data_IF_035819849040
#
_entry.id   IF_035819849040
#
_cell.length_a   1.000
_cell.length_b   1.000
_cell.length_c   1.000
_cell.angle_alpha   90.00
_cell.angle_beta   90.00
_cell.angle_gamma   90.00
#
_symmetry.space_group_name_H-M   'P 1'
#
loop_
_entity.id
_entity.type
_entity.pdbx_description
1 polymer ?
#
# COMPACT_ATOMS: atom_id res chain seq x y z
N UNK A 1 -38.25 21.63 67.10
CA UNK A 1 -36.72 21.55 66.33
C UNK A 1 -36.60 20.44 65.64
N UNK A 2 -37.04 20.37 64.58
CA UNK A 2 -36.45 18.93 63.57
C UNK A 2 -35.22 19.07 62.76
N UNK A 3 -33.99 18.22 63.37
CA UNK A 3 -32.53 18.22 62.79
C UNK A 3 -32.79 17.53 61.61
N UNK A 4 -33.16 18.01 60.22
CA UNK A 4 -32.37 17.58 58.80
C UNK A 4 -31.18 17.01 58.89
N UNK A 5 -30.30 15.57 58.75
CA UNK A 5 -29.74 15.60 58.71
C UNK A 5 -29.19 15.37 56.81
N UNK A 6 -28.70 16.68 56.57
CA UNK A 6 -28.26 16.15 55.22
C UNK A 6 -26.77 15.19 55.00
N UNK A 7 -27.26 14.14 54.48
CA UNK A 7 -26.21 12.83 53.91
C UNK A 7 -25.54 13.36 52.50
N UNK A 8 -24.46 13.70 52.91
CA UNK A 8 -23.37 13.71 51.77
C UNK A 8 -22.93 12.35 50.91
N UNK A 9 -23.48 12.45 49.85
CA UNK A 9 -22.85 11.26 48.96
C UNK A 9 -22.22 11.82 48.29
N UNK A 10 -20.81 11.23 48.61
CA UNK A 10 -19.73 11.01 47.71
C UNK A 10 -19.72 10.39 46.40
N UNK A 11 -20.22 10.79 44.88
CA UNK A 11 -19.93 10.26 44.17
C UNK A 11 -17.87 10.38 43.94
N UNK A 12 -17.59 8.88 44.19
CA UNK A 12 -16.70 8.83 43.51
C UNK A 12 -16.50 8.70 42.08
N UNK A 13 -16.03 9.32 41.33
CA UNK A 13 -15.77 9.28 39.83
C UNK A 13 -14.61 8.37 39.81
N UNK A 14 -14.39 7.57 39.25
CA UNK A 14 -13.60 6.39 38.99
C UNK A 14 -12.78 6.91 37.80
N UNK A 15 -11.68 7.87 38.00
CA UNK A 15 -11.31 8.58 36.24
C UNK A 15 -10.68 6.70 36.13
N UNK A 16 -11.25 6.18 35.51
CA UNK A 16 -10.82 5.19 34.18
C UNK A 16 -9.47 6.16 33.89
N UNK A 17 -8.72 5.98 34.05
CA UNK A 17 -7.35 6.24 33.22
C UNK A 17 -7.38 5.78 31.36
N UNK A 18 -7.73 6.46 30.68
CA UNK A 18 -7.74 6.32 29.32
C UNK A 18 -6.61 5.97 28.81
N UNK A 19 -6.46 4.29 28.66
CA UNK A 19 -5.30 3.45 28.12
C UNK A 19 -5.18 4.28 27.01
N UNK A 20 -3.88 4.85 27.08
CA UNK A 20 -3.54 5.50 25.40
C UNK A 20 -3.49 4.38 23.98
N UNK A 21 -4.75 4.66 23.54
CA UNK A 21 -4.59 3.74 22.10
C UNK A 21 -3.24 3.58 21.68
N UNK A 22 -3.19 2.49 20.79
CA UNK A 22 -2.07 2.02 19.63
C UNK A 22 -2.98 2.72 18.51
N UNK A 23 -1.39 3.10 18.02
CA UNK A 23 -2.20 4.24 16.67
C UNK A 23 -1.63 3.90 15.46
N UNK A 24 -2.05 4.00 14.82
CA UNK A 24 -1.49 3.45 13.09
C UNK A 24 -1.40 4.76 12.15
N UNK A 25 -0.04 5.16 12.23
CA UNK A 25 0.12 6.02 11.46
C UNK A 25 0.06 6.21 9.77
N UNK A 26 -0.73 6.65 9.42
CA UNK A 26 -1.23 6.52 8.34
C UNK A 26 -0.72 7.84 7.20
N UNK A 27 0.43 7.74 6.36
CA UNK A 27 0.84 8.94 5.46
C UNK A 27 -0.16 8.85 4.10
N UNK A 28 -1.50 8.73 4.17
CA UNK A 28 -2.25 8.75 3.55
C UNK A 28 -3.63 9.21 3.65
N UNK A 29 -4.39 10.30 2.72
CA UNK A 29 -6.11 10.63 3.02
C UNK A 29 -6.18 9.28 3.20
N UNK A 30 -7.45 9.31 3.99
CA UNK A 30 -8.68 8.46 4.27
C UNK A 30 -9.34 8.01 2.95
N UNK A 31 -9.00 6.77 2.60
CA UNK A 31 -9.98 5.70 1.49
C UNK A 31 -8.92 5.29 0.37
N UNK A 32 -7.63 5.84 0.62
CA UNK A 32 -6.38 5.58 -0.29
C UNK A 32 -6.32 3.96 0.27
N UNK A 33 -5.46 3.24 0.03
CA UNK A 33 -5.57 1.75 -0.63
C UNK A 33 -4.93 1.47 0.84
N UNK A 34 -3.84 2.48 0.90
CA UNK A 34 -3.00 1.88 2.72
C UNK A 34 -4.28 2.24 3.95
N UNK A 35 -5.26 3.37 3.64
CA UNK A 35 -6.24 3.90 4.68
C UNK A 35 -7.06 2.42 4.62
N UNK A 36 -7.54 2.46 3.56
CA UNK A 36 -8.21 0.95 3.68
C UNK A 36 -8.20 -0.17 4.33
N UNK A 37 -6.34 -0.59 4.13
CA UNK A 37 -5.79 -1.52 4.53
C UNK A 37 -5.54 -1.53 6.14
N UNK A 38 -5.23 -0.16 6.48
CA UNK A 38 -5.13 -0.13 7.95
C UNK A 38 -6.34 0.00 8.50
N UNK A 39 -7.13 0.53 8.15
CA UNK A 39 -8.88 0.22 8.84
C UNK A 39 -9.08 -0.85 9.56
N UNK A 40 -8.83 -1.73 7.54
CA UNK A 40 -9.32 -3.13 8.52
C UNK A 40 -8.26 -4.00 9.42
N UNK A 41 -6.97 -3.48 9.41
CA UNK A 41 -6.02 -3.52 10.55
C UNK A 41 -6.16 -3.64 11.74
N UNK A 42 -6.11 -2.61 11.65
CA UNK A 42 -6.78 -1.85 13.35
C UNK A 42 -8.02 -2.46 13.98
N UNK A 43 -8.97 -2.50 13.00
CA UNK A 43 -10.54 -3.63 13.78
C UNK A 43 -9.45 -4.74 14.49
N UNK A 44 -9.30 -5.63 13.40
CA UNK A 44 -8.81 -7.07 13.56
C UNK A 44 -8.12 -7.21 14.81
N UNK A 45 -6.56 -6.07 14.56
CA UNK A 45 -5.89 -6.20 15.47
C UNK A 45 -5.93 -5.84 17.02
N UNK A 46 -7.09 -5.15 17.37
CA UNK A 46 -7.96 -4.44 18.11
C UNK A 46 -8.44 -5.73 19.49
N UNK A 47 -8.31 -6.80 18.59
CA UNK A 47 -9.25 -7.77 19.38
C UNK A 47 -8.18 -9.05 19.81
N UNK A 48 -6.76 -8.36 19.17
CA UNK A 48 -5.29 -9.30 20.18
C UNK A 48 -4.86 -8.68 20.73
N UNK A 49 -4.95 -6.81 21.10
CA UNK A 49 -4.09 -5.97 21.94
C UNK A 49 -5.28 -5.76 23.42
N UNK A 50 -4.74 -5.27 24.42
CA UNK A 50 -5.32 -5.18 25.56
C UNK A 50 -6.09 -3.65 25.63
N UNK A 51 -5.58 -2.82 24.34
CA UNK A 51 -5.86 -1.52 24.08
C UNK A 51 -6.66 -1.16 22.86
N UNK A 52 -7.26 -0.45 22.23
CA UNK A 52 -8.04 -0.34 20.86
C UNK A 52 -6.39 0.22 20.27
N UNK A 53 -6.78 0.00 18.82
CA UNK A 53 -6.13 0.24 17.80
C UNK A 53 -6.75 1.49 17.45
N UNK A 54 -5.87 2.13 16.47
CA UNK A 54 -7.10 3.36 15.99
C UNK A 54 -6.42 4.17 14.79
N UNK A 55 -6.60 4.56 13.95
CA UNK A 55 -5.87 4.73 12.48
C UNK A 55 -5.85 6.64 12.76
N UNK A 56 -4.72 7.00 12.57
CA UNK A 56 -4.38 8.39 12.35
C UNK A 56 -3.83 8.87 10.80
N UNK A 57 -4.24 9.70 9.93
CA UNK A 57 -4.32 10.14 8.75
C UNK A 57 -3.39 11.17 8.66
N UNK A 58 -1.65 11.60 8.27
CA UNK A 58 -0.90 12.38 8.22
C UNK A 58 -0.43 12.35 6.60
N UNK A 59 -1.69 12.67 5.77
CA UNK A 59 -1.31 13.00 4.59
C UNK A 59 -0.50 14.27 4.35
N UNK A 60 0.41 13.76 2.93
CA UNK A 60 1.15 14.95 2.00
C UNK A 60 1.60 14.42 0.64
N UNK A 61 2.47 15.31 -0.06
CA UNK A 61 2.84 14.85 -1.67
C UNK A 61 3.70 13.46 -1.11
N UNK A 62 3.14 12.49 -2.08
CA UNK A 62 3.85 11.11 -2.48
C UNK A 62 4.11 10.51 -1.12
N UNK A 63 3.34 10.70 -0.02
CA UNK A 63 2.95 10.40 1.31
C UNK A 63 4.33 10.45 2.59
N UNK A 64 5.35 11.42 1.98
CA UNK A 64 6.70 11.95 2.68
C UNK A 64 6.48 12.43 3.86
N UNK A 65 6.06 13.68 3.52
CA UNK A 65 5.62 14.59 5.06
C UNK A 65 4.96 13.54 6.57
N UNK A 66 4.17 12.63 5.88
CA UNK A 66 3.72 12.00 7.16
C UNK A 66 5.12 11.01 7.60
N UNK A 67 5.64 10.09 6.79
CA UNK A 67 6.96 9.52 7.45
C UNK A 67 7.74 10.28 7.75
N UNK A 68 7.79 11.41 7.09
CA UNK A 68 8.83 12.08 7.96
C UNK A 68 8.77 12.78 9.75
N UNK A 69 7.32 13.09 9.20
CA UNK A 69 6.43 13.56 10.82
C UNK A 69 6.70 12.12 11.87
N UNK A 70 5.90 11.56 11.49
CA UNK A 70 6.47 10.16 12.26
C UNK A 70 7.97 9.41 12.59
N UNK A 71 8.85 9.57 11.68
CA UNK A 71 10.41 9.90 12.26
C UNK A 71 10.91 10.65 12.90
N UNK A 72 10.64 12.01 12.68
CA UNK A 72 11.08 13.19 13.75
C UNK A 72 10.26 13.43 14.86
N UNK A 73 9.02 13.31 15.47
CA UNK A 73 8.08 13.21 16.31
C UNK A 73 7.59 12.12 16.78
N UNK A 74 6.55 11.77 16.13
CA UNK A 74 5.75 10.19 16.41
C UNK A 74 6.59 9.03 16.81
N UNK A 75 7.52 9.40 16.60
CA UNK A 75 7.88 7.65 16.76
C UNK A 75 8.27 7.91 18.39
N UNK A 76 8.43 8.94 19.28
CA UNK A 76 8.92 8.95 20.60
C UNK A 76 7.89 8.67 21.34
N UNK A 77 6.39 8.57 20.76
CA UNK A 77 5.43 7.50 21.56
C UNK A 77 5.04 6.60 21.34
N UNK A 78 5.95 5.47 22.06
CA UNK A 78 5.38 3.96 21.84
C UNK A 78 4.43 3.15 21.68
N UNK A 79 3.18 3.58 21.23
CA UNK A 79 2.24 3.55 20.86
C UNK A 79 2.04 3.64 19.71
N UNK A 80 2.55 4.72 19.04
CA UNK A 80 2.49 4.86 17.64
C UNK A 80 3.10 4.13 16.74
N UNK A 81 2.69 3.17 15.35
CA UNK A 81 2.63 2.27 14.99
C UNK A 81 3.06 3.17 13.14
N UNK A 82 3.90 2.93 12.30
CA UNK A 82 3.53 3.47 11.25
C UNK A 82 3.45 2.46 10.62
N UNK A 83 2.57 2.99 9.58
CA UNK A 83 2.33 2.03 8.41
C UNK A 83 2.45 2.83 6.87
N UNK A 84 3.53 1.41 6.18
CA UNK A 84 4.23 1.86 5.30
C UNK A 84 3.63 0.93 3.93
N UNK A 85 3.56 1.94 2.82
CA UNK A 85 3.45 1.02 1.71
C UNK A 85 4.54 0.64 0.54
N UNK A 86 4.43 0.21 -0.57
CA UNK A 86 5.64 -0.21 -1.23
C UNK A 86 6.34 1.66 -2.13
N UNK A 87 5.05 1.98 -2.04
CA UNK A 87 5.88 3.79 -2.87
C UNK A 87 6.90 4.47 -1.45
N UNK A 88 6.44 4.36 -0.02
CA UNK A 88 7.58 4.96 0.56
C UNK A 88 9.08 4.06 0.01
N UNK A 89 8.87 2.83 0.39
CA UNK A 89 10.32 2.22 -0.08
C UNK A 89 10.48 2.81 -1.61
N UNK A 90 9.88 3.11 -2.30
CA UNK A 90 10.78 4.50 -3.80
C UNK A 90 11.05 5.48 -3.18
N UNK A 91 10.12 6.05 -2.48
CA UNK A 91 10.89 7.56 -2.31
C UNK A 91 11.94 7.31 -1.30
N UNK A 92 12.32 6.23 -0.34
CA UNK A 92 13.15 6.27 0.24
C UNK A 92 14.51 6.08 -0.56
N UNK A 93 14.57 5.46 -1.54
CA UNK A 93 15.87 5.32 -2.32
C UNK A 93 16.07 6.19 -3.35
N UNK A 94 15.01 6.99 -3.71
CA UNK A 94 15.00 8.32 -5.12
C UNK A 94 15.11 9.71 -4.53
N UNK A 95 14.29 9.76 -3.17
CA UNK A 95 14.53 10.97 -2.36
C UNK A 95 15.27 11.52 -1.50
N UNK A 96 14.99 12.94 -1.15
CA UNK A 96 15.75 13.22 -0.05
C UNK A 96 15.04 13.23 0.97
N UNK A 97 15.26 12.48 1.75
CA UNK A 97 13.57 11.91 2.81
C UNK A 97 14.43 11.39 4.56
N UNK A 98 13.68 12.24 5.08
CA UNK A 98 14.11 11.64 6.76
C UNK A 98 14.22 10.87 7.18
N UNK A 99 13.35 9.64 6.94
CA UNK A 99 13.17 8.55 7.43
C UNK A 99 14.07 7.55 7.41
N UNK A 100 14.31 6.60 8.23
CA UNK A 100 15.39 5.40 7.91
C UNK A 100 14.63 4.00 8.35
N UNK A 101 14.44 3.26 7.44
CA UNK A 101 13.46 1.95 7.65
C UNK A 101 15.02 0.86 8.15
N UNK A 102 16.05 1.33 8.39
CA UNK A 102 16.98 0.56 9.17
C UNK A 102 16.82 1.16 10.70
N UNK A 103 16.60 1.77 11.18
CA UNK A 103 16.26 2.34 12.38
C UNK A 103 15.06 1.96 12.99
N UNK A 104 14.43 1.53 12.16
CA UNK A 104 12.58 0.55 12.72
C UNK A 104 13.03 -0.86 13.06
N UNK A 105 12.02 -1.13 14.34
CA UNK A 105 11.35 -2.86 14.16
C UNK A 105 10.21 -2.92 13.46
N UNK A 106 10.30 -4.03 12.38
CA UNK A 106 9.41 -4.50 11.88
C UNK A 106 8.23 -5.31 12.85
N UNK A 107 7.24 -4.47 12.51
CA UNK A 107 6.04 -5.28 13.50
C UNK A 107 5.60 -6.83 12.43
N UNK A 108 5.02 -6.39 11.31
CA UNK A 108 4.91 -7.41 10.28
C UNK A 108 4.44 -6.55 8.94
N UNK A 109 5.01 -7.42 8.03
CA UNK A 109 4.19 -7.00 6.43
C UNK A 109 3.28 -8.02 5.42
N UNK A 110 2.96 -7.17 4.85
CA UNK A 110 1.57 -7.94 3.81
C UNK A 110 2.10 -7.84 2.47
N UNK A 111 2.71 -9.19 1.95
CA UNK A 111 3.53 -8.94 0.49
C UNK A 111 2.17 -8.53 -0.44
N UNK A 112 1.46 -7.85 -0.99
CA UNK A 112 0.50 -7.61 -1.36
C UNK A 112 0.68 -6.58 -2.31
N UNK A 113 -0.04 -7.27 -3.72
CA UNK A 113 0.30 -6.68 -5.35
C UNK A 113 -0.56 -5.26 -5.45
N UNK A 114 -0.32 -4.51 -6.92
CA UNK A 114 -0.97 -3.38 -7.28
C UNK A 114 -2.23 -3.96 -8.17
N UNK A 115 -2.87 -3.40 -8.58
CA UNK A 115 -4.52 -3.74 -9.45
C UNK A 115 -4.69 -2.47 -10.36
N UNK A 116 -3.99 -2.54 -11.75
CA UNK A 116 -4.79 -1.88 -12.20
C UNK A 116 -6.14 -2.22 -13.49
N UNK A 117 -6.86 -1.22 -13.24
CA UNK A 117 -7.68 -1.63 -14.04
C UNK A 117 -8.19 -0.32 -15.34
N UNK A 118 -9.06 -1.04 -16.51
CA UNK A 118 -8.92 -0.20 -17.17
C UNK A 118 -10.92 -0.02 -17.71
N UNK A 119 -11.33 0.94 -19.05
CA UNK A 119 -12.71 0.85 -19.06
C UNK A 119 -12.40 -0.56 -20.09
N UNK A 120 -13.39 -1.08 -20.55
CA UNK A 120 -13.91 -1.94 -20.92
C UNK A 120 -13.90 -1.56 -22.80
N UNK A 121 -13.16 -1.89 -23.68
CA UNK A 121 -12.99 -1.43 -25.05
C UNK A 121 -11.93 -0.44 -25.24
N UNK A 122 -11.22 -0.27 -23.98
CA UNK A 122 -9.93 1.07 -23.96
C UNK A 122 -8.92 -0.07 -24.66
N UNK A 123 -8.46 0.85 -25.89
CA UNK A 123 -7.47 0.33 -26.91
C UNK A 123 -6.00 0.40 -26.47
N UNK A 124 -4.85 -0.30 -25.77
CA UNK A 124 -3.32 -0.24 -25.88
C UNK A 124 -2.59 0.42 -26.85
N UNK A 125 -3.57 -0.18 -27.98
CA UNK A 125 -2.35 0.07 -29.54
C UNK A 125 -2.87 1.95 -29.74
N UNK A 126 -3.28 2.22 -29.34
CA UNK A 126 -4.13 3.66 -29.90
C UNK A 126 -4.39 4.38 -28.49
N UNK A 127 -5.00 5.82 -29.13
CA UNK A 127 -4.84 7.16 -28.87
C UNK A 127 -4.10 7.36 -27.43
N UNK A 128 -4.61 8.38 -26.72
CA UNK A 128 -3.53 9.12 -25.83
C UNK A 128 -5.05 9.11 -24.23
N UNK A 129 -3.62 8.30 -23.26
CA UNK A 129 -4.48 7.92 -22.00
C UNK A 129 -4.39 8.72 -20.86
N UNK A 130 -5.78 9.10 -20.35
CA UNK A 130 -5.04 10.18 -19.23
C UNK A 130 -4.86 9.25 -17.72
N UNK A 131 -4.27 9.33 -17.28
CA UNK A 131 -3.43 8.77 -15.93
C UNK A 131 -3.58 9.63 -14.56
N UNK A 132 -4.17 9.05 -13.77
CA UNK A 132 -4.02 9.88 -12.51
C UNK A 132 -3.79 9.38 -11.50
N UNK A 133 -3.30 10.29 -10.79
CA UNK A 133 -2.22 9.61 -9.54
C UNK A 133 -0.90 9.11 -9.34
N UNK A 134 -0.48 8.97 -8.17
CA UNK A 134 1.09 8.46 -8.27
C UNK A 134 2.03 9.72 -8.72
N UNK A 135 2.98 9.21 -8.33
CA UNK A 135 4.74 9.69 -8.92
C UNK A 135 5.18 10.06 -10.08
N UNK A 136 4.64 8.86 -10.86
CA UNK A 136 5.37 8.77 -12.11
C UNK A 136 6.96 7.90 -12.02
N UNK A 137 7.11 7.57 -11.00
CA UNK A 137 8.41 6.95 -11.22
C UNK A 137 8.16 5.47 -10.39
N UNK A 138 7.00 5.34 -9.51
CA UNK A 138 6.14 3.78 -9.20
C UNK A 138 6.49 2.93 -10.40
N UNK A 139 6.54 1.59 -10.17
CA UNK A 139 6.55 0.26 -11.19
C UNK A 139 5.50 0.72 -11.94
N UNK A 140 4.41 1.22 -11.77
CA UNK A 140 3.23 1.17 -12.28
C UNK A 140 3.20 1.85 -13.46
N UNK A 141 3.79 3.12 -13.82
CA UNK A 141 3.98 3.90 -15.06
C UNK A 141 5.44 3.25 -16.07
N UNK A 142 5.93 2.98 -15.40
CA UNK A 142 7.15 1.78 -16.30
C UNK A 142 6.18 0.92 -17.14
N UNK A 143 5.88 0.15 -16.24
CA UNK A 143 4.67 -1.29 -16.90
C UNK A 143 3.64 -0.51 -17.79
N UNK A 144 3.09 0.73 -17.53
CA UNK A 144 2.05 1.35 -18.22
C UNK A 144 2.85 2.01 -19.62
N UNK A 145 4.09 2.62 -19.36
CA UNK A 145 4.94 3.00 -20.93
C UNK A 145 5.16 1.57 -21.37
N UNK A 146 5.26 0.42 -21.04
CA UNK A 146 5.26 -1.26 -21.89
C UNK A 146 4.45 -0.98 -22.64
N UNK A 147 3.16 -0.94 -21.90
CA UNK A 147 1.76 -1.61 -22.90
C UNK A 147 1.47 -0.96 -23.43
N UNK A 148 1.62 0.91 -23.26
CA UNK A 148 0.70 1.81 -24.14
C UNK A 148 1.63 1.84 -25.33
N UNK A 149 3.48 1.59 -25.24
CA UNK A 149 4.27 1.87 -26.47
C UNK A 149 4.88 0.75 -27.36
N UNK A 150 4.73 -0.72 -26.25
CA UNK A 150 5.04 -1.85 -27.03
C UNK A 150 6.91 -2.00 -27.10
N UNK A 151 6.93 -3.01 -27.65
CA UNK A 151 8.52 -3.11 -28.19
C UNK A 151 8.80 -2.16 -28.79
N UNK A 152 10.25 -1.70 -28.31
CA UNK A 152 11.39 -0.23 -29.26
C UNK A 152 12.12 -1.31 -29.98
N UNK A 153 11.85 -0.10 -31.03
CA UNK A 153 13.72 -0.52 -32.20
C UNK A 153 14.75 -0.34 -31.75
N UNK A 154 14.86 0.01 -30.50
CA UNK A 154 16.61 0.48 -29.98
C UNK A 154 16.51 -0.83 -28.64
N UNK A 155 15.77 -1.94 -28.32
CA UNK A 155 15.99 -2.79 -27.81
C UNK A 155 15.31 -2.57 -26.57
N UNK A 156 14.87 -0.93 -25.96
CA UNK A 156 13.70 -0.64 -25.08
C UNK A 156 14.17 0.54 -24.09
N UNK A 157 15.46 0.97 -24.28
CA UNK A 157 15.81 1.88 -23.87
C UNK A 157 14.90 2.92 -23.21
N UNK A 158 14.70 3.80 -21.98
CA UNK A 158 14.33 4.75 -21.22
C UNK A 158 14.07 5.83 -22.15
N UNK A 159 15.17 6.26 -22.75
CA UNK A 159 14.94 7.54 -23.59
C UNK A 159 13.55 7.06 -24.62
N UNK A 160 13.43 6.23 -25.33
CA UNK A 160 12.81 5.56 -26.38
C UNK A 160 11.08 5.45 -26.03
N UNK A 161 11.00 5.29 -24.46
CA UNK A 161 10.04 4.71 -23.83
C UNK A 161 9.09 6.18 -23.13
N UNK A 162 9.98 6.86 -22.73
CA UNK A 162 9.52 8.16 -22.71
C UNK A 162 9.27 9.38 -23.64
N UNK A 163 10.18 8.97 -24.79
CA UNK A 163 9.46 9.60 -26.24
C UNK A 163 7.73 9.29 -26.38
N UNK A 164 7.72 8.11 -26.77
CA UNK A 164 6.35 7.58 -26.90
C UNK A 164 5.21 7.68 -25.64
N UNK A 165 5.88 7.78 -24.29
CA UNK A 165 5.04 7.93 -23.34
C UNK A 165 4.61 9.10 -23.47
N UNK A 166 5.28 10.50 -23.59
CA UNK A 166 4.94 11.99 -23.88
C UNK A 166 3.60 11.84 -24.91
N UNK A 167 3.79 11.11 -25.98
CA UNK A 167 2.23 11.00 -26.52
C UNK A 167 1.53 10.08 -26.51
N UNK A 168 1.71 9.56 -25.83
CA UNK A 168 0.79 8.41 -25.40
C UNK A 168 -0.19 8.22 -24.05
N UNK A 169 0.60 9.29 -23.51
CA UNK A 169 -0.01 9.25 -21.63
C UNK A 169 -0.29 10.79 -21.50
N UNK A 170 -1.55 11.37 -20.85
CA UNK A 170 -1.13 12.57 -20.10
C UNK A 170 -1.27 11.90 -18.64
N UNK A 171 -0.55 12.09 -17.89
CA UNK A 171 -0.12 12.13 -15.99
C UNK A 171 -0.72 13.10 -15.37
N UNK A 172 -1.76 12.85 -14.92
CA UNK A 172 -2.23 13.95 -13.87
C UNK A 172 -1.99 13.65 -12.31
N UNK A 173 -1.17 14.79 -11.67
CA UNK A 173 -0.70 14.98 -10.42
C UNK A 173 -1.70 15.45 -9.35
N UNK A 174 -1.08 15.31 -8.47
CA UNK A 174 -2.30 16.22 -6.90
C UNK A 174 -3.71 15.86 -6.79
N UNK A 175 -4.17 14.47 -8.02
CA UNK A 175 -5.77 14.03 -7.86
C UNK A 175 -5.52 13.21 -6.08
N UNK A 176 -6.83 13.82 -5.52
CA UNK A 176 -6.72 12.73 -3.96
C UNK A 176 -7.66 11.37 -4.55
N UNK A 177 -7.75 10.44 -3.75
CA UNK A 177 -8.21 9.31 -4.25
C UNK A 177 -9.60 9.36 -4.21
N UNK A 178 -10.56 10.02 -3.78
CA UNK A 178 -12.29 10.11 -4.28
C UNK A 178 -12.34 10.62 -5.76
N UNK A 179 -11.28 12.02 -6.55
CA UNK A 179 -11.04 12.74 -7.37
C UNK A 179 -10.84 11.37 -8.00
N UNK A 180 -10.38 10.57 -8.10
CA UNK A 180 -9.34 9.56 -9.00
C UNK A 180 -10.62 8.78 -9.20
N UNK A 181 -11.24 8.39 -8.46
CA UNK A 181 -12.30 7.19 -8.64
C UNK A 181 -13.57 8.01 -9.30
N UNK A 182 -14.09 9.33 -8.71
CA UNK A 182 -15.03 9.85 -9.93
C UNK A 182 -14.60 10.23 -11.08
N UNK A 183 -13.24 10.67 -11.25
CA UNK A 183 -13.04 10.75 -12.64
C UNK A 183 -12.72 9.35 -13.39
N UNK A 184 -12.60 8.29 -12.89
CA UNK A 184 -12.65 7.28 -13.65
C UNK A 184 -13.68 6.76 -13.75
N UNK A 185 -14.75 6.80 -12.85
CA UNK A 185 -15.97 6.62 -12.83
C UNK A 185 -16.51 7.23 -14.03
N UNK A 186 -16.71 8.48 -14.32
CA UNK A 186 -16.82 9.77 -15.56
C UNK A 186 -16.41 9.76 -16.61
N UNK A 187 -15.40 8.85 -16.52
CA UNK A 187 -14.82 8.35 -18.33
C UNK A 187 -13.80 9.70 -18.16
N UNK A 188 -13.22 10.50 -17.18
CA UNK A 188 -12.29 11.67 -17.11
C UNK A 188 -10.85 10.47 -17.22
N UNK A 189 -10.45 9.70 -16.39
CA UNK A 189 -9.28 8.89 -16.44
C UNK A 189 -9.58 7.50 -17.15
N UNK A 190 -8.48 7.46 -17.76
CA UNK A 190 -8.63 6.03 -18.31
C UNK A 190 -7.70 5.01 -17.73
N UNK A 191 -7.37 4.80 -16.63
CA UNK A 191 -6.70 3.69 -15.71
C UNK A 191 -6.94 4.27 -14.11
N UNK A 192 -7.85 3.11 -13.99
CA UNK A 192 -8.09 3.03 -12.09
C UNK A 192 -6.86 1.88 -11.58
N UNK A 193 -5.71 2.94 -10.64
CA UNK A 193 -4.74 1.76 -10.20
C UNK A 193 -4.53 2.02 -8.52
N UNK A 194 -4.88 1.35 -8.03
CA UNK A 194 -5.21 0.85 -6.78
C UNK A 194 -4.59 -0.59 -5.95
N UNK A 195 -4.74 -0.30 -5.00
CA UNK A 195 -4.05 -1.73 -3.75
C UNK A 195 -5.34 -2.77 -3.78
N UNK A 196 -5.44 -3.70 -3.53
CA UNK A 196 -6.35 -5.22 -3.38
C UNK A 196 -7.51 -4.34 -2.76
N UNK A 197 -7.19 -4.41 -1.49
CA UNK A 197 -7.92 -3.91 -0.57
C UNK A 197 -8.95 -2.83 -0.90
N UNK A 198 -8.12 -1.52 -1.72
CA UNK A 198 -9.37 -0.42 -2.56
C UNK A 198 -10.25 -0.77 -3.71
N UNK A 199 -9.59 -1.48 -4.81
CA UNK A 199 -10.06 -2.23 -5.55
C UNK A 199 -11.10 -2.85 -5.22
N UNK A 200 -10.90 -3.77 -4.41
CA UNK A 200 -12.42 -4.88 -3.71
C UNK A 200 -13.23 -3.97 -3.65
N UNK A 201 -12.75 -2.72 -2.47
CA UNK A 201 -14.11 -1.88 -2.27
C UNK A 201 -14.82 -0.77 -3.09
N UNK A 202 -13.99 -0.23 -4.13
CA UNK A 202 -14.31 0.89 -4.55
C UNK A 202 -15.05 0.69 -6.34
N UNK A 203 -13.60 -0.31 -6.91
CA UNK A 203 -13.52 -0.48 -8.14
C UNK A 203 -14.23 -1.39 -8.89
N UNK A 204 -14.03 -3.04 -8.36
CA UNK A 204 -14.34 -4.00 -8.95
C UNK A 204 -15.78 -4.24 -9.39
N UNK A 205 -16.59 -3.53 -8.99
CA UNK A 205 -17.92 -3.55 -9.49
C UNK A 205 -18.75 -2.26 -9.99
N UNK A 206 -17.63 -1.39 -10.92
CA UNK A 206 -18.00 -0.37 -11.96
C UNK A 206 -18.45 -0.80 -12.94
N UNK A 207 -19.60 -0.82 -13.61
CA UNK A 207 -19.85 -1.05 -14.57
C UNK A 207 -18.96 -0.65 -16.15
N UNK A 208 -18.49 -1.20 -16.84
CA UNK A 208 -17.47 -1.18 -17.65
C UNK A 208 -15.92 -1.13 -17.32
N UNK A 209 -15.93 -1.01 -16.10
CA UNK A 209 -14.32 -1.40 -15.52
C UNK A 209 -14.23 -2.99 -15.67
N UNK A 210 -12.81 -3.02 -16.22
CA UNK A 210 -11.89 -4.64 -16.49
C UNK A 210 -10.81 -4.33 -15.70
N UNK A 211 -10.10 -5.45 -14.76
CA UNK A 211 -9.08 -5.55 -14.64
C UNK A 211 -8.25 -5.83 -15.45
N UNK A 212 -6.92 -4.80 -16.16
CA UNK A 212 -6.25 -4.78 -16.85
C UNK A 212 -4.99 -5.63 -16.51
N UNK A 213 -4.26 -5.15 -15.65
CA UNK A 213 -3.27 -6.28 -15.10
C UNK A 213 -2.84 -5.70 -13.47
N UNK A 214 -1.83 -6.48 -13.51
CA UNK A 214 -1.21 -6.79 -11.92
C UNK A 214 0.24 -7.10 -12.12
N UNK A 215 1.26 -6.75 -11.46
CA UNK A 215 2.26 -7.02 -11.01
C UNK A 215 2.68 -8.38 -10.59
N UNK A 216 2.22 -8.75 -9.94
CA UNK A 216 2.62 -10.52 -9.19
C UNK A 216 3.12 -10.23 -7.73
N UNK A 217 3.28 -11.05 -6.95
CA UNK A 217 3.58 -11.01 -6.18
C UNK A 217 5.07 -11.60 -6.02
N UNK A 218 6.09 -11.15 -5.12
CA UNK A 218 7.08 -11.11 -4.60
C UNK A 218 7.26 -12.59 -4.17
N UNK A 219 7.90 -13.68 -4.60
CA UNK A 219 8.10 -14.94 -3.88
C UNK A 219 9.27 -14.43 -2.69
N UNK A 220 9.43 -14.46 -1.66
CA UNK A 220 10.40 -14.52 -0.63
C UNK A 220 11.56 -15.82 -1.05
N UNK A 221 10.95 -16.78 -0.76
CA UNK A 221 12.20 -17.94 -0.76
C UNK A 221 12.94 -18.48 -1.82
N UNK A 222 12.20 -17.56 -3.45
CA UNK A 222 13.07 -18.14 -4.26
C UNK A 222 13.47 -16.41 -5.17
N UNK A 223 12.87 -15.44 -4.45
CA UNK A 223 13.22 -14.29 -5.34
C UNK A 223 12.80 -14.29 -6.60
N UNK A 224 12.02 -14.27 -6.97
CA UNK A 224 11.46 -14.49 -8.43
C UNK A 224 9.70 -13.77 -7.91
N UNK A 225 9.44 -13.30 -8.75
CA UNK A 225 8.06 -13.05 -9.13
C UNK A 225 6.96 -13.96 -9.48
N UNK A 226 6.26 -14.46 -9.12
CA UNK A 226 4.86 -15.15 -9.43
C UNK A 226 3.57 -14.28 -9.38
N UNK A 227 2.82 -15.26 -10.18
CA UNK A 227 1.59 -14.93 -10.53
C UNK A 227 0.42 -14.42 -9.20
N UNK A 228 -0.35 -13.19 -8.96
CA UNK A 228 -1.28 -12.78 -8.10
C UNK A 228 -1.89 -14.21 -7.99
N UNK A 229 -1.95 -15.00 -7.15
CA UNK A 229 -3.11 -15.85 -6.74
C UNK A 229 -4.84 -15.29 -6.94
N UNK A 230 -4.80 -14.02 -6.48
CA UNK A 230 -6.46 -13.85 -6.08
C UNK A 230 -6.82 -12.62 -7.38
N UNK A 231 -5.75 -12.35 -8.22
CA UNK A 231 -5.60 -12.13 -9.67
C UNK A 231 -5.48 -12.94 -10.97
N UNK A 232 -5.88 -14.19 -11.18
CA UNK A 232 -5.09 -15.26 -12.36
C UNK A 232 -5.06 -14.64 -13.05
N UNK A 233 -4.29 -15.33 -14.39
CA UNK A 233 -4.14 -14.41 -15.96
C UNK A 233 -4.11 -12.89 -15.94
N UNK A 234 -3.86 -12.00 -14.82
CA UNK A 234 -3.34 -10.50 -15.48
C UNK A 234 -2.22 -10.31 -14.95
N UNK A 235 -0.70 -10.71 -14.84
CA UNK A 235 0.25 -10.44 -14.24
C UNK A 235 0.99 -9.59 -16.14
N UNK A 236 1.56 -8.83 -15.67
CA UNK A 236 2.10 -7.80 -16.25
C UNK A 236 2.59 -8.42 -17.43
N UNK A 237 3.75 -9.27 -17.33
CA UNK A 237 4.72 -9.95 -18.29
C UNK A 237 3.95 -10.48 -19.91
N UNK A 238 2.80 -11.61 -18.49
CA UNK A 238 1.85 -12.55 -19.98
C UNK A 238 0.80 -11.53 -20.80
N UNK A 239 0.20 -10.34 -20.13
CA UNK A 239 -0.50 -9.22 -20.39
C UNK A 239 0.05 -8.73 -22.18
N UNK A 240 1.71 -8.22 -21.36
CA UNK A 240 2.47 -7.64 -22.43
C UNK A 240 2.58 -8.60 -23.52
N UNK A 241 3.02 -9.58 -23.13
CA UNK A 241 3.12 -11.02 -24.40
C UNK A 241 1.75 -11.40 -25.21
N UNK A 242 0.74 -11.46 -24.34
CA UNK A 242 -0.62 -11.47 -25.19
C UNK A 242 -0.56 -10.26 -26.03
N UNK A 243 -0.38 -8.95 -25.63
CA UNK A 243 -0.84 -7.87 -26.30
C UNK A 243 0.81 -7.67 -27.61
N UNK A 244 1.65 -8.38 -27.55
CA UNK A 244 2.89 -7.60 -28.08
C UNK A 244 3.60 -8.99 -28.91
N UNK A 245 3.26 -9.77 -28.49
CA UNK A 245 4.03 -11.35 -28.79
C UNK A 245 4.85 -11.39 -28.37
N UNK A 246 5.53 -10.93 -27.29
CA UNK A 246 7.04 -11.09 -26.89
C UNK A 246 6.93 -10.61 -25.24
N UNK A 247 7.47 -11.11 -24.65
CA UNK A 247 7.98 -10.70 -23.50
C UNK A 247 8.73 -9.67 -23.11
N UNK A 248 8.15 -8.55 -22.47
CA UNK A 248 9.05 -7.31 -21.98
C UNK A 248 10.98 -7.63 -22.17
N UNK A 249 11.33 -6.30 -22.68
CA UNK A 249 12.82 -6.23 -22.30
C UNK A 249 13.34 -5.14 -22.24
N UNK A 250 14.83 -5.31 -21.92
CA UNK A 250 15.21 -4.18 -22.34
C UNK A 250 15.88 -3.02 -20.57
N UNK A 251 16.00 -1.98 -20.92
CA UNK A 251 16.60 -0.80 -19.82
C UNK A 251 14.96 -0.58 -18.81
N UNK A 252 14.28 -0.13 -19.60
CA UNK A 252 12.86 0.19 -18.89
C UNK A 252 12.61 -1.13 -18.01
N UNK A 253 12.57 -2.34 -18.58
CA UNK A 253 12.10 -3.19 -18.03
C UNK A 253 12.98 -4.17 -16.80
N UNK A 254 14.01 -4.15 -17.07
CA UNK A 254 15.43 -4.08 -15.73
C UNK A 254 15.02 -3.21 -15.03
N UNK A 255 14.56 -1.74 -14.77
CA UNK A 255 14.42 -1.11 -13.61
C UNK A 255 13.31 -1.07 -13.38
N UNK A 256 11.72 -1.63 -13.92
CA UNK A 256 10.84 -2.10 -13.70
C UNK A 256 11.00 -3.10 -12.76
N UNK A 257 11.26 -3.93 -12.93
CA UNK A 257 11.69 -5.40 -12.27
C UNK A 257 12.54 -4.85 -10.30
N UNK A 258 13.56 -4.01 -11.03
CA UNK A 258 13.84 -3.65 -9.74
C UNK A 258 13.25 -2.61 -8.59
N UNK A 259 12.52 -1.73 -9.25
CA UNK A 259 11.96 -1.14 -8.59
C UNK A 259 10.66 -1.75 -7.92
N UNK A 260 9.82 -2.49 -8.39
CA UNK A 260 8.61 -3.75 -8.50
C UNK A 260 9.17 -4.88 -7.16
N UNK A 261 10.79 -5.61 -7.24
CA UNK A 261 10.79 -5.77 -6.53
C UNK A 261 11.13 -5.55 -5.00
N UNK A 262 11.69 -4.50 -4.82
CA UNK A 262 11.45 -3.36 -3.81
C UNK A 262 10.62 -2.68 -3.47
N UNK A 263 9.76 -2.85 -4.46
CA UNK A 263 8.25 -2.33 -3.43
C UNK A 263 7.53 -3.37 -2.64
N UNK A 264 7.43 -4.68 -3.16
CA UNK A 264 6.65 -5.79 -3.02
C UNK A 264 6.93 -6.03 -1.54
N UNK A 265 8.56 -5.97 -1.39
CA UNK A 265 8.71 -6.56 -0.23
C UNK A 265 8.36 -5.72 1.27
N UNK A 266 7.87 -4.17 1.28
CA UNK A 266 7.46 -3.70 1.97
C UNK A 266 5.97 -3.09 1.46
N UNK A 267 5.01 -3.70 0.76
CA UNK A 267 4.19 -3.27 0.14
C UNK A 267 2.93 -2.84 0.93
N UNK A 268 2.91 -3.37 2.12
CA UNK A 268 1.87 -3.15 3.43
C UNK A 268 2.82 -3.65 4.45
N UNK A 269 3.07 -2.54 5.31
CA UNK A 269 4.39 -3.10 6.52
C UNK A 269 3.92 -2.17 7.85
N UNK A 270 3.64 -2.63 9.18
CA UNK A 270 3.60 -2.51 10.12
C UNK A 270 5.26 -1.71 10.94
N UNK A 271 5.48 -0.73 11.26
CA UNK A 271 6.76 -0.56 11.95
C UNK A 271 6.63 0.48 13.11
N UNK A 272 7.41 0.14 13.79
CA UNK A 272 7.83 0.72 15.30
C UNK A 272 9.16 1.63 15.32
N UNK A 273 9.76 2.79 16.09
CA UNK A 273 11.02 2.61 16.64
C UNK A 273 11.86 1.71 16.78
N UNK A 274 12.89 1.64 16.58
CA UNK A 274 13.90 0.57 17.21
C UNK A 274 14.18 0.86 18.85
N UNK A 275 14.07 -0.32 19.25
CA UNK A 275 13.76 -0.67 20.49
C UNK A 275 12.52 -0.16 21.17
N UNK A 276 11.62 -0.26 20.87
CA UNK A 276 10.29 0.18 21.19
C UNK A 276 9.67 -1.00 21.96
N UNK A 277 9.45 -0.72 23.45
CA UNK A 277 8.97 -1.91 24.44
C UNK A 277 8.19 -2.32 24.22
N UNK A 278 7.08 -2.07 23.02
CA UNK A 278 5.87 -2.95 22.24
C UNK A 278 6.03 -3.19 21.29
N UNK A 279 7.62 -4.00 20.74
CA UNK A 279 7.43 -4.42 19.84
C UNK A 279 7.27 -6.02 19.83
N UNK A 280 7.71 -6.60 20.37
CA UNK A 280 7.28 -7.81 21.26
C UNK A 280 6.04 -8.47 21.24
N UNK A 281 5.24 -7.62 21.94
CA UNK A 281 3.71 -7.64 21.94
C UNK A 281 2.75 -7.32 20.91
N UNK A 282 3.31 -6.57 20.34
CA UNK A 282 2.87 -6.12 18.88
C UNK A 282 3.04 -7.60 17.73
N UNK A 283 4.32 -7.96 17.79
CA UNK A 283 4.22 -8.94 17.22
C UNK A 283 3.49 -10.07 17.54
N UNK A 284 2.93 -10.43 18.87
CA UNK A 284 2.35 -11.49 19.12
C UNK A 284 0.79 -11.31 18.59
N UNK A 285 0.42 -10.25 18.87
CA UNK A 285 -1.17 -9.75 18.58
C UNK A 285 -1.31 -9.96 17.16
N UNK A 286 -0.26 -9.49 16.44
CA UNK A 286 -0.19 -9.91 15.31
C UNK A 286 0.23 -11.19 14.38
N UNK A 287 0.49 -12.24 15.18
CA UNK A 287 0.56 -12.96 15.35
C UNK A 287 -0.73 -14.52 15.82
N UNK A 288 -1.63 -13.62 16.33
CA UNK A 288 -2.71 -14.26 17.26
C UNK A 288 -3.91 -14.01 16.02
N UNK A 289 -4.02 -12.54 15.43
CA UNK A 289 -4.83 -11.95 14.48
C UNK A 289 -5.02 -12.92 13.28
N UNK A 290 -3.41 -13.33 12.74
CA UNK A 290 -3.12 -13.87 11.49
C UNK A 290 -3.56 -15.46 11.96
N UNK A 291 -3.54 -16.17 13.39
CA UNK A 291 -4.06 -17.29 13.29
C UNK A 291 -5.88 -17.02 13.59
N UNK A 292 -6.26 -16.00 13.75
CA UNK A 292 -8.13 -16.14 13.65
C UNK A 292 -8.50 -15.95 12.68
N UNK A 293 -9.48 -17.37 12.58
CA UNK A 293 -10.32 -17.57 11.24
C UNK A 293 -11.46 -16.40 10.64
N UNK A 294 -11.81 -15.79 12.05
CA UNK A 294 -12.99 -14.75 11.32
C UNK A 294 -12.39 -13.23 11.18
N UNK A 295 -10.86 -12.88 11.48
CA UNK A 295 -10.07 -11.82 11.19
C UNK A 295 -9.17 -12.02 9.87
N UNK A 296 -9.10 -13.40 9.69
CA UNK A 296 -8.36 -13.52 8.12
C UNK A 296 -9.02 -13.65 7.05
N UNK A 297 -10.58 -14.10 7.74
CA UNK A 297 -11.57 -14.08 6.77
C UNK A 297 -11.95 -12.48 6.45
N UNK A 298 -12.32 -11.97 6.89
CA UNK A 298 -12.24 -10.30 7.09
C UNK A 298 -11.13 -9.35 5.87
N UNK A 299 -10.36 -10.01 6.65
CA UNK A 299 -8.71 -9.25 5.87
C UNK A 299 -8.85 -10.05 4.21
N UNK A 300 -8.90 -10.82 4.58
CA UNK A 300 -8.91 -11.66 2.99
C UNK A 300 -9.80 -11.61 1.71
N UNK A 301 -11.18 -11.16 2.27
CA UNK A 301 -12.34 -10.41 1.47
C UNK A 301 -12.12 -9.74 0.94
N UNK A 302 -11.66 -8.42 1.67
CA UNK A 302 -11.21 -7.18 1.74
C UNK A 302 -10.10 -7.14 0.95
N UNK A 303 -8.70 -7.39 1.56
CA UNK A 303 -7.72 -7.11 0.67
C UNK A 303 -7.11 -8.18 0.02
N UNK A 304 -7.17 -9.39 0.02
CA UNK A 304 -7.08 -10.79 -0.86
C UNK A 304 -6.03 -11.42 0.17
N UNK A 305 -5.98 -12.81 -0.02
CA UNK A 305 -5.33 -13.41 0.61
C UNK A 305 -3.60 -13.71 0.35
N UNK A 306 -2.96 -13.25 0.73
CA UNK A 306 -1.36 -12.87 0.91
C UNK A 306 -0.35 -13.07 1.60
N UNK A 307 0.71 -13.75 1.67
CA UNK A 307 1.46 -13.78 2.63
C UNK A 307 2.18 -12.73 3.62
N UNK A 308 2.14 -13.32 4.90
CA UNK A 308 2.52 -12.14 5.36
C UNK A 308 3.95 -12.83 6.04
N UNK A 309 4.87 -11.60 6.72
CA UNK A 309 6.33 -11.93 7.20
C UNK A 309 5.87 -11.58 8.75
N UNK A 310 5.94 -11.56 9.74
CA UNK A 310 5.99 -11.04 11.10
C UNK A 310 7.83 -11.04 11.65
N UNK A 311 7.81 -10.13 12.08
CA UNK A 311 8.81 -9.90 12.98
C UNK A 311 10.54 -10.52 12.97
N UNK A 312 10.03 -11.34 13.22
CA UNK A 312 11.58 -12.29 12.79
C UNK A 312 12.19 -12.35 11.65
N UNK A 313 11.02 -12.38 10.31
CA UNK A 313 12.14 -12.15 9.17
C UNK A 313 12.28 -10.50 8.78
N UNK A 314 11.59 -9.72 9.68
CA UNK A 314 12.25 -8.33 8.82
C UNK A 314 13.89 -7.98 8.57
N UNK A 315 15.07 -8.63 9.55
CA UNK A 315 15.93 -8.40 9.40
C UNK A 315 16.43 -9.04 7.70
N UNK A 316 15.45 -10.11 7.43
CA UNK A 316 15.97 -10.89 6.17
C UNK A 316 15.17 -9.98 4.74
N UNK A 317 14.28 -9.46 5.47
CA UNK A 317 13.61 -8.87 3.97
C UNK A 317 14.39 -7.21 3.88
N UNK A 318 14.71 -6.52 5.08
CA UNK A 318 15.48 -5.27 5.35
C UNK A 318 17.31 -5.70 4.52
N UNK A 319 17.49 -7.11 4.56
CA UNK A 319 19.03 -7.62 3.89
C UNK A 319 18.47 -7.34 2.43
N UNK A 320 17.26 -7.64 1.75
CA UNK A 320 16.91 -8.18 0.31
C UNK A 320 16.78 -6.05 0.18
N UNK A 321 16.67 -5.40 0.81
CA UNK A 321 16.62 -4.15 0.56
C UNK A 321 17.99 -3.06 0.59
N UNK A 322 18.81 -4.06 0.91
CA UNK A 322 20.53 -3.45 0.85
C UNK A 322 21.44 -3.38 -0.30
#
# INVERSE_FOLDING_TARGET
MKKILMGAVALSLSASAAMADYTLVVPQEPGKGTSVWAEIIARNLSKFTDEQVVVRHEPGARDIPGFNKFHNELQNDDKMIMVAHGGNGVSFLLDDVDYNYFEYDLIGSNNNDIVLGKHEGADEKSGVWRIAGGSGFEPDGAAMAMMLCGPQADGGSVDAYLACWRERAVWISGVSGGEKRLGFMNREFDVARESPAAWNKFYKDIEGNVLWLTHGILDLETGKQVEDPNYPGTQFEEKYKELWGEYPTGELYDAYKLTRNWRDVIQKSLWVRGDNPNTEKLREALKAMLADEESMAEIKALAGDYPWIVGEDGPAMLAFLK
#
